data_IF_475363274212
#
_entry.id   IF_475363274212
#
_cell.length_a   1.000
_cell.length_b   1.000
_cell.length_c   1.000
_cell.angle_alpha   90.00
_cell.angle_beta   90.00
_cell.angle_gamma   90.00
#
_symmetry.space_group_name_H-M   'P 1'
#
loop_
_entity.id
_entity.type
_entity.pdbx_description
1 polymer ?
#
# COMPACT_ATOMS: atom_id res chain seq x y z
N UNK A 1 -13.10 25.78 -12.49
CA UNK A 1 -13.75 24.62 -11.88
C UNK A 1 -12.55 23.82 -11.97
N UNK A 2 -11.56 23.46 -10.97
CA UNK A 2 -10.21 22.96 -10.45
C UNK A 2 -10.15 21.17 -10.27
N UNK A 3 -10.75 20.57 -12.04
CA UNK A 3 -10.52 19.02 -12.02
C UNK A 3 -9.17 18.54 -12.18
N UNK A 4 -8.09 19.26 -13.07
CA UNK A 4 -7.33 18.49 -12.79
C UNK A 4 -6.42 17.92 -11.76
N UNK A 5 -6.21 18.80 -10.73
CA UNK A 5 -5.62 18.29 -9.75
C UNK A 5 -5.72 16.71 -8.95
N UNK A 6 -7.03 16.27 -9.19
CA UNK A 6 -7.49 14.58 -8.80
C UNK A 6 -6.73 13.86 -9.96
N UNK A 7 -7.00 13.92 -11.23
CA UNK A 7 -6.42 13.34 -12.50
C UNK A 7 -5.19 13.13 -12.14
N UNK A 8 -4.39 14.63 -11.98
CA UNK A 8 -3.05 14.15 -12.47
C UNK A 8 -2.33 13.62 -11.31
N UNK A 9 -2.79 13.27 -9.83
CA UNK A 9 -2.45 12.64 -8.66
C UNK A 9 -2.80 10.81 -8.95
N UNK A 10 -4.14 10.83 -9.61
CA UNK A 10 -4.40 9.02 -10.22
C UNK A 10 -3.05 8.64 -11.27
N UNK A 11 -3.00 9.27 -12.24
CA UNK A 11 -1.40 8.94 -13.35
C UNK A 11 -0.36 9.31 -12.07
N UNK A 12 0.16 9.84 -11.36
CA UNK A 12 0.80 9.67 -10.53
C UNK A 12 1.34 8.08 -9.82
N UNK A 13 -0.57 8.07 -8.84
CA UNK A 13 -0.42 6.69 -8.22
C UNK A 13 -0.18 5.28 -9.61
N UNK A 14 -1.05 5.64 -10.34
CA UNK A 14 -0.10 4.62 -11.09
C UNK A 14 0.82 4.21 -11.82
N UNK A 15 1.37 5.03 -12.08
CA UNK A 15 2.82 4.86 -12.12
C UNK A 15 3.83 4.34 -10.67
N UNK A 16 3.26 4.59 -10.07
CA UNK A 16 3.66 3.86 -8.89
C UNK A 16 3.37 2.56 -8.15
N UNK A 17 1.92 2.22 -8.88
CA UNK A 17 1.29 1.05 -8.64
C UNK A 17 2.17 -0.38 -8.68
N UNK A 18 2.96 -0.32 -9.50
CA UNK A 18 4.18 -1.50 -10.10
C UNK A 18 5.05 -1.54 -8.80
N UNK A 19 5.81 -0.59 -8.58
CA UNK A 19 6.73 -0.60 -7.58
C UNK A 19 6.05 -0.81 -5.86
N UNK A 20 5.00 -0.10 -5.81
CA UNK A 20 4.49 -0.72 -4.50
C UNK A 20 3.89 -2.03 -4.11
N UNK A 21 3.35 -2.56 -5.32
CA UNK A 21 3.06 -4.26 -5.61
C UNK A 21 4.00 -4.80 -5.48
N UNK A 22 5.35 -4.35 -6.23
CA UNK A 22 6.41 -5.52 -6.09
C UNK A 22 7.23 -5.38 -4.10
N UNK A 23 7.41 -4.04 -3.47
CA UNK A 23 7.64 -3.69 -2.47
C UNK A 23 7.05 -5.02 -1.20
N UNK A 24 5.34 -5.06 -1.64
CA UNK A 24 3.87 -5.37 -0.82
C UNK A 24 4.14 -7.03 -0.99
N UNK A 25 4.81 -7.42 -2.24
CA UNK A 25 5.13 -8.86 -2.78
C UNK A 25 6.14 -9.04 -1.82
N UNK A 26 7.19 -8.62 -2.09
CA UNK A 26 8.41 -8.98 -1.69
C UNK A 26 8.49 -9.29 0.17
N UNK A 27 7.88 -7.99 0.60
CA UNK A 27 7.98 -8.69 2.12
C UNK A 27 6.65 -9.53 2.59
N UNK A 28 5.70 -9.58 1.37
CA UNK A 28 4.87 -10.66 2.19
C UNK A 28 4.87 -12.06 2.02
N UNK A 29 5.50 -12.26 0.94
CA UNK A 29 5.81 -13.60 -0.35
C UNK A 29 4.34 -14.20 -0.63
N UNK A 30 3.35 -13.57 -0.31
CA UNK A 30 1.86 -13.86 -0.44
C UNK A 30 1.29 -13.02 -1.25
N UNK A 31 1.00 -13.91 -2.21
CA UNK A 31 0.17 -12.58 -3.37
C UNK A 31 -1.25 -11.77 -3.05
N UNK A 32 -2.28 -12.48 -2.14
CA UNK A 32 -3.39 -12.56 -1.51
C UNK A 32 -3.16 -10.52 -0.93
N UNK A 33 -2.08 -11.08 0.48
CA UNK A 33 -1.66 -10.42 0.70
C UNK A 33 -1.07 -8.71 0.66
N UNK A 34 -0.52 -9.00 -0.31
CA UNK A 34 0.64 -7.66 -1.30
C UNK A 34 -0.54 -7.05 -1.99
N UNK A 35 -1.46 -7.36 -2.67
CA UNK A 35 -2.29 -7.17 -3.20
C UNK A 35 -3.32 -6.03 -2.73
N UNK A 36 -3.74 -6.91 -1.33
CA UNK A 36 -4.24 -6.01 0.11
C UNK A 36 -3.41 -5.04 0.86
N UNK A 37 -2.18 -5.50 1.15
CA UNK A 37 -1.61 -4.12 1.33
C UNK A 37 -1.23 -2.74 0.12
N UNK A 38 -0.78 -2.84 -1.01
CA UNK A 38 -0.93 -2.13 -1.78
C UNK A 38 -2.23 -1.24 -2.03
N UNK A 39 -3.45 -1.91 -2.21
CA UNK A 39 -4.90 -1.45 -2.20
C UNK A 39 -4.91 -0.29 -1.02
N UNK A 40 -4.21 -0.67 0.28
CA UNK A 40 -4.59 0.05 1.22
C UNK A 40 -3.53 1.08 1.17
N UNK A 41 -2.25 0.77 0.53
CA UNK A 41 -1.30 1.79 0.60
C UNK A 41 -1.88 3.14 -0.67
N UNK A 42 -2.58 2.84 -2.26
CA UNK A 42 -2.69 3.85 -3.13
C UNK A 42 -3.80 4.62 -2.29
N UNK A 43 -4.35 3.83 -1.63
CA UNK A 43 -5.74 4.30 -1.21
C UNK A 43 -5.68 5.41 -0.11
N UNK A 44 -4.60 5.35 0.50
CA UNK A 44 -4.28 6.14 1.77
C UNK A 44 -3.33 7.53 1.11
N UNK A 45 -3.08 7.19 0.53
CA UNK A 45 -1.69 8.41 -0.93
C UNK A 45 -2.72 8.78 -1.52
N UNK A 46 -3.97 8.23 -2.12
CA UNK A 46 -5.46 9.08 -3.36
C UNK A 46 -5.71 9.99 -2.23
N UNK A 47 -6.23 9.64 -0.56
CA UNK A 47 -6.75 10.59 0.08
C UNK A 47 -5.43 11.63 0.52
N UNK A 48 -4.49 11.25 1.34
CA UNK A 48 -3.61 12.20 1.68
C UNK A 48 -3.46 13.66 0.90
N UNK A 49 -3.12 14.50 1.30
CA UNK A 49 -2.77 15.94 0.38
C UNK A 49 -1.89 15.86 0.51
N UNK A 50 -0.37 15.22 0.72
CA UNK A 50 0.68 14.72 0.52
C UNK A 50 0.96 14.72 -0.71
N UNK A 51 2.35 15.34 -0.69
CA UNK A 51 3.34 14.92 -2.30
C UNK A 51 3.01 13.13 -2.57
N UNK A 52 3.28 13.23 -3.54
CA UNK A 52 3.66 11.62 -4.19
C UNK A 52 5.05 11.18 -4.92
N UNK A 53 5.64 11.08 -4.29
CA UNK A 53 7.14 10.76 -4.17
C UNK A 53 7.65 9.20 -4.17
N UNK A 54 8.66 8.89 -4.74
CA UNK A 54 8.76 7.29 -4.54
C UNK A 54 9.25 6.93 -2.82
N UNK A 55 9.49 7.43 -1.68
CA UNK A 55 10.30 7.18 -0.80
C UNK A 55 8.80 6.61 0.12
N UNK A 56 8.03 8.11 0.13
CA UNK A 56 6.72 7.86 0.76
C UNK A 56 5.96 6.75 0.41
N UNK A 57 5.58 6.74 -1.05
CA UNK A 57 5.16 5.36 -1.32
C UNK A 57 5.65 4.11 -0.71
N UNK A 58 7.02 3.84 -0.81
CA UNK A 58 7.60 2.84 -0.56
C UNK A 58 7.22 2.44 1.30
N UNK A 59 7.79 3.85 1.92
CA UNK A 59 7.16 3.84 2.94
C UNK A 59 6.22 3.86 3.95
N UNK A 60 4.53 3.80 3.28
CA UNK A 60 3.75 3.19 3.21
C UNK A 60 3.22 2.32 2.99
N UNK A 61 3.96 1.54 1.79
CA UNK A 61 4.05 -0.17 1.06
C UNK A 61 4.86 -1.00 2.50
N UNK A 62 5.66 -0.92 3.15
CA UNK A 62 6.56 -1.32 4.13
C UNK A 62 5.43 -1.25 5.46
N UNK A 63 4.90 -0.15 5.96
CA UNK A 63 3.73 0.14 7.37
C UNK A 63 2.71 -0.80 6.55
N UNK A 64 1.96 -1.34 5.92
CA UNK A 64 0.90 -1.49 5.49
C UNK A 64 1.32 -2.91 5.96
N UNK A 65 2.42 -3.24 5.31
CA UNK A 65 2.79 -5.07 5.17
C UNK A 65 3.08 -5.25 6.43
N UNK A 66 3.78 -4.60 7.40
CA UNK A 66 4.05 -5.16 8.85
C UNK A 66 3.46 -5.15 9.50
N UNK A 67 2.24 -4.19 9.17
CA UNK A 67 0.54 -4.23 9.87
C UNK A 67 0.23 -5.76 9.67
N UNK A 68 -0.02 -6.20 8.27
CA UNK A 68 -1.07 -7.41 7.63
C UNK A 68 0.15 -8.52 8.08
N UNK A 69 1.79 -8.70 8.07
CA UNK A 69 2.29 -9.78 9.25
C UNK A 69 1.89 -9.43 10.62
N UNK A 70 2.12 -8.65 11.26
CA UNK A 70 1.39 -8.16 12.47
C UNK A 70 -0.17 -8.80 12.64
N UNK A 71 -1.11 -8.49 12.00
CA UNK A 71 -2.51 -9.14 12.03
C UNK A 71 -2.88 -10.78 11.67
N UNK A 72 -1.93 -11.12 10.98
CA UNK A 72 -1.83 -12.76 10.23
C UNK A 72 -0.90 -13.32 11.53
N UNK A 73 0.19 -13.10 11.69
CA UNK A 73 0.51 -13.90 12.82
C UNK A 73 -0.33 -13.99 14.13
N UNK A 74 -1.16 -12.61 14.55
CA UNK A 74 -2.03 -12.33 15.71
C UNK A 74 -3.20 -13.27 15.48
N UNK A 75 -3.97 -14.09 14.31
CA UNK A 75 -4.72 -14.67 13.88
C UNK A 75 -4.61 -15.76 13.98
N UNK A 76 -2.93 -16.35 13.30
CA UNK A 76 -2.62 -17.73 14.06
C UNK A 76 -2.27 -18.04 15.27
N UNK A 77 -1.83 -16.99 16.27
CA UNK A 77 -2.12 -17.95 17.15
C UNK A 77 -3.43 -17.72 18.03
N UNK A 78 -4.57 -16.73 17.84
CA UNK A 78 -6.01 -17.21 18.24
C UNK A 78 -6.58 -18.18 17.63
N UNK A 79 -6.24 -18.55 16.81
CA UNK A 79 -6.92 -20.11 16.25
C UNK A 79 -6.26 -21.37 16.32
N UNK A 80 -5.14 -21.13 17.37
CA UNK A 80 -4.63 -22.66 18.02
C UNK A 80 -4.77 -22.65 19.47
N UNK A 81 -5.70 -22.07 19.83
CA UNK A 81 -6.55 -21.50 21.56
C UNK A 81 -7.50 -22.20 21.52
#
# INVERSE_FOLDING_TARGET
MKTTCSTDKLLKLRQMEQHCYSACHYLLQNEELAVRAAQQTLSELFRSEGSLNPEIVKASAIRHSLKLLAESRSAAVCALV
#
